data_IF_531923199755
#
_entry.id   IF_531923199755
#
_cell.length_a   1.000
_cell.length_b   1.000
_cell.length_c   1.000
_cell.angle_alpha   90.00
_cell.angle_beta   90.00
_cell.angle_gamma   90.00
#
_symmetry.space_group_name_H-M   'P 1'
#
loop_
_entity.id
_entity.type
_entity.pdbx_description
1 polymer ?
#
# COMPACT_ATOMS: atom_id res chain seq x y z
N UNK A 1 12.00 -25.70 -10.13
CA UNK A 1 11.03 -25.36 -8.95
C UNK A 1 11.51 -23.74 -9.15
N UNK A 2 11.05 -22.46 -10.02
CA UNK A 2 11.06 -21.38 -9.37
C UNK A 2 11.03 -20.57 -7.98
N UNK A 3 12.42 -20.79 -7.45
CA UNK A 3 12.44 -20.03 -6.15
C UNK A 3 12.12 -18.55 -6.01
N UNK A 4 10.82 -18.39 -5.81
CA UNK A 4 10.52 -17.14 -5.89
C UNK A 4 11.16 -16.22 -4.68
N UNK A 5 11.47 -14.89 -5.11
CA UNK A 5 12.33 -14.79 -3.72
C UNK A 5 12.00 -13.74 -2.73
N UNK A 6 12.71 -13.34 -1.72
CA UNK A 6 11.94 -12.83 -0.75
C UNK A 6 10.98 -11.57 -0.93
N UNK A 7 11.61 -10.81 -2.26
CA UNK A 7 10.84 -9.89 -2.27
C UNK A 7 9.89 -10.00 -3.21
N UNK A 8 9.80 -10.76 -4.08
CA UNK A 8 8.32 -11.16 -5.15
C UNK A 8 7.21 -11.85 -4.27
N UNK A 9 7.69 -12.82 -3.07
CA UNK A 9 6.34 -13.17 -1.78
C UNK A 9 5.73 -11.78 -1.46
N UNK A 10 6.80 -10.93 -0.92
CA UNK A 10 6.54 -9.72 0.14
C UNK A 10 5.26 -9.06 -1.06
N UNK A 11 5.92 -9.12 -2.54
CA UNK A 11 4.89 -8.01 -3.10
C UNK A 11 3.41 -8.88 -3.52
N UNK A 12 3.46 -9.94 -3.54
CA UNK A 12 2.46 -10.87 -3.45
C UNK A 12 1.00 -10.54 -1.96
N UNK A 13 1.58 -10.58 -1.50
CA UNK A 13 0.87 -10.00 0.30
C UNK A 13 0.40 -8.61 0.12
N UNK A 14 1.37 -7.44 -0.12
CA UNK A 14 0.47 -6.25 -0.97
C UNK A 14 -0.52 -6.64 -1.88
N UNK A 15 -0.13 -7.40 -2.98
CA UNK A 15 -1.17 -7.12 -3.71
C UNK A 15 -2.92 -7.62 -2.97
N UNK A 16 -2.57 -8.77 -2.42
CA UNK A 16 -3.87 -9.62 -1.50
C UNK A 16 -4.28 -8.53 -0.43
N UNK A 17 -3.64 -7.81 0.22
CA UNK A 17 -4.06 -6.47 0.96
C UNK A 17 -4.43 -5.51 0.02
N UNK A 18 -4.24 -5.06 -1.54
CA UNK A 18 -4.83 -4.42 -1.64
C UNK A 18 -5.99 -4.60 -2.14
N UNK A 19 -6.59 -5.57 -2.39
CA UNK A 19 -8.04 -6.17 -2.79
C UNK A 19 -8.62 -6.34 -1.61
N UNK A 20 -8.00 -6.85 -0.51
CA UNK A 20 -8.62 -7.10 0.55
C UNK A 20 -9.19 -5.68 1.76
N UNK A 21 -8.22 -4.68 1.49
CA UNK A 21 -8.20 -3.46 1.96
C UNK A 21 -7.65 -3.40 3.92
N UNK A 22 -8.23 -4.60 4.28
CA UNK A 22 -7.81 -5.01 5.49
C UNK A 22 -8.13 -7.07 5.69
N UNK A 23 -6.69 -7.45 5.85
CA UNK A 23 -7.26 -9.01 6.13
C UNK A 23 -6.50 -9.14 7.45
N UNK A 24 -6.95 -10.60 8.10
CA UNK A 24 -6.03 -11.45 9.05
C UNK A 24 -4.64 -11.89 8.44
N UNK A 25 -3.71 -12.06 9.44
CA UNK A 25 -2.41 -12.93 8.79
C UNK A 25 -2.91 -14.26 8.11
N UNK A 26 -3.55 -14.76 9.29
CA UNK A 26 -4.73 -15.96 8.90
C UNK A 26 -4.95 -16.24 7.10
N UNK A 27 -6.28 -15.20 6.91
CA UNK A 27 -6.65 -15.35 5.40
C UNK A 27 -5.61 -14.63 4.29
N UNK A 28 -4.64 -13.90 4.68
CA UNK A 28 -3.29 -13.57 3.65
C UNK A 28 -2.42 -15.03 3.72
N UNK A 29 -2.03 -15.95 4.63
CA UNK A 29 -1.71 -16.87 4.76
C UNK A 29 -2.56 -17.98 3.53
N UNK A 30 -3.71 -18.53 4.42
CA UNK A 30 -5.08 -19.25 2.89
C UNK A 30 -4.61 -18.90 1.62
N UNK A 31 -4.96 -17.40 1.02
CA UNK A 31 -4.61 -16.88 -0.12
C UNK A 31 -3.13 -17.52 -0.69
N UNK A 32 -2.46 -17.16 0.06
CA UNK A 32 -0.53 -17.56 -0.59
C UNK A 32 -0.16 -18.93 -0.62
N UNK A 33 -1.30 -19.60 0.09
CA UNK A 33 -0.48 -20.83 0.66
C UNK A 33 0.80 -21.34 1.49
N UNK A 34 0.81 -19.94 2.28
CA UNK A 34 2.25 -19.70 3.15
C UNK A 34 1.91 -19.94 4.52
N UNK A 35 2.35 -20.41 5.28
CA UNK A 35 2.67 -20.42 6.52
C UNK A 35 2.21 -19.33 7.61
N UNK A 36 1.52 -19.43 8.77
CA UNK A 36 1.47 -18.11 9.24
C UNK A 36 2.64 -17.41 9.63
N UNK A 37 3.80 -17.77 9.87
CA UNK A 37 4.81 -17.91 10.88
C UNK A 37 5.73 -16.73 9.57
N UNK A 38 5.61 -17.18 8.60
CA UNK A 38 6.14 -16.58 7.29
C UNK A 38 5.64 -15.41 6.60
N UNK A 39 4.17 -15.51 6.68
CA UNK A 39 3.61 -14.35 6.47
C UNK A 39 3.66 -13.18 7.65
N UNK A 40 3.43 -13.70 8.31
CA UNK A 40 4.08 -13.01 10.05
C UNK A 40 5.17 -11.95 9.58
N UNK A 41 6.36 -12.95 9.53
CA UNK A 41 7.50 -12.44 9.12
C UNK A 41 7.79 -11.07 7.70
N UNK A 42 6.80 -11.50 7.06
CA UNK A 42 7.00 -10.73 6.28
C UNK A 42 6.08 -9.36 6.19
N UNK A 43 4.74 -9.38 7.16
CA UNK A 43 4.31 -8.22 7.56
C UNK A 43 4.85 -7.39 8.29
N UNK A 44 5.76 -7.72 9.24
CA UNK A 44 6.89 -7.41 10.27
C UNK A 44 7.77 -6.56 9.55
N UNK A 45 8.08 -6.87 7.71
CA UNK A 45 9.04 -6.40 7.49
C UNK A 45 8.21 -5.22 6.91
N UNK A 46 7.11 -5.31 5.89
CA UNK A 46 6.37 -4.22 5.32
C UNK A 46 6.02 -3.34 6.47
N UNK A 47 5.56 -2.99 7.79
CA UNK A 47 5.11 -2.49 8.59
C UNK A 47 6.25 -1.80 9.01
N UNK A 48 7.64 -2.06 8.88
CA UNK A 48 9.28 -1.46 9.32
C UNK A 48 9.05 -0.65 8.04
N UNK A 49 8.89 -0.88 6.45
CA UNK A 49 8.94 -0.04 5.43
C UNK A 49 7.52 0.84 5.58
N UNK A 50 6.47 0.75 6.74
CA UNK A 50 5.70 1.62 6.49
C UNK A 50 4.75 1.72 5.17
N UNK A 51 4.74 0.32 5.47
CA UNK A 51 3.90 -0.02 3.87
C UNK A 51 2.37 -0.44 4.11
N UNK A 52 2.62 -0.94 5.85
CA UNK A 52 1.27 -1.86 6.12
C UNK A 52 1.08 -0.97 7.62
N UNK A 53 0.21 -1.45 8.35
CA UNK A 53 0.17 -1.32 9.88
C UNK A 53 -1.10 -2.02 10.58
N UNK A 54 -0.82 -2.12 12.18
CA UNK A 54 -1.58 -3.54 12.76
C UNK A 54 -2.72 -2.68 13.22
N UNK A 55 -3.88 -2.45 12.88
CA UNK A 55 -4.85 -1.90 13.31
C UNK A 55 -5.74 -3.18 14.35
N UNK A 56 -5.33 -4.05 14.68
CA UNK A 56 -6.09 -4.48 16.12
C UNK A 56 -6.16 -6.05 15.92
N UNK A 57 -6.88 -6.81 16.73
CA UNK A 57 -6.68 -8.74 16.95
C UNK A 57 -7.79 -8.56 16.38
N UNK A 58 -8.22 -9.94 15.62
CA UNK A 58 -9.59 -10.49 15.22
C UNK A 58 -9.12 -11.47 15.88
N UNK A 59 -9.91 -12.30 16.32
CA UNK A 59 -9.63 -13.38 17.95
C UNK A 59 -8.12 -13.44 17.99
N UNK A 60 -7.61 -14.73 17.31
CA UNK A 60 -6.19 -15.18 17.76
C UNK A 60 -5.13 -14.70 16.78
N UNK A 61 -5.54 -13.97 15.61
CA UNK A 61 -4.98 -13.59 14.47
C UNK A 61 -4.78 -11.72 14.61
N UNK A 62 -3.81 -11.45 14.30
CA UNK A 62 -3.42 -9.88 13.77
C UNK A 62 -4.24 -9.50 12.31
N UNK A 63 -4.93 -8.47 12.33
CA UNK A 63 -5.72 -7.71 12.00
C UNK A 63 -4.51 -6.81 11.19
N UNK A 64 -4.86 -6.59 9.84
CA UNK A 64 -3.64 -5.46 9.21
C UNK A 64 -4.33 -4.60 8.03
N UNK A 65 -4.15 -3.24 7.88
CA UNK A 65 -4.20 -2.78 6.55
C UNK A 65 -3.10 -1.96 6.21
N UNK A 66 -3.24 -1.49 4.78
CA UNK A 66 -2.16 -1.10 4.07
C UNK A 66 -2.80 0.68 4.34
N UNK A 67 -1.31 0.79 4.68
CA UNK A 67 -1.26 2.89 5.09
C UNK A 67 -1.32 3.31 3.43
N UNK A 68 -1.97 3.81 3.15
CA UNK A 68 -2.50 4.27 1.70
C UNK A 68 -2.00 6.13 1.72
N UNK A 69 -0.88 6.44 1.62
CA UNK A 69 -0.69 7.91 1.34
C UNK A 69 -1.59 8.78 0.47
N UNK A 70 -2.34 8.74 1.23
CA UNK A 70 -3.52 9.79 0.82
C UNK A 70 -2.88 10.99 -0.19
N UNK A 71 -3.04 10.79 -1.35
CA UNK A 71 -2.69 11.77 -2.91
C UNK A 71 -3.79 12.83 -2.37
N UNK A 72 -3.19 13.72 -1.87
CA UNK A 72 -4.00 15.09 -1.91
C UNK A 72 -4.60 15.25 -3.57
N UNK A 73 -5.59 15.85 -3.53
CA UNK A 73 -6.64 15.93 -4.33
C UNK A 73 -5.72 16.83 -5.71
N UNK A 74 -5.30 16.63 -6.36
CA UNK A 74 -4.87 17.13 -7.65
C UNK A 74 -6.22 17.47 -8.38
N UNK A 75 -6.13 18.79 -8.48
CA UNK A 75 -6.48 19.43 -9.62
C UNK A 75 -6.93 18.68 -10.97
N UNK A 76 -8.47 18.63 -11.45
CA UNK A 76 -8.56 18.20 -12.76
C UNK A 76 -7.75 18.04 -13.87
N UNK A 77 -6.49 18.87 -14.20
CA UNK A 77 -5.47 19.49 -15.04
C UNK A 77 -4.74 19.34 -14.91
N UNK A 78 -4.05 18.25 -13.92
CA UNK A 78 -2.48 17.49 -13.25
C UNK A 78 -2.82 16.20 -13.73
N UNK A 79 -4.17 15.78 -13.09
CA UNK A 79 -4.93 14.41 -13.69
C UNK A 79 -5.11 14.20 -14.99
N UNK A 80 -4.91 15.28 -15.49
CA UNK A 80 -5.23 14.70 -17.20
C UNK A 80 -3.53 14.94 -17.74
N UNK A 81 -2.61 15.26 -17.11
CA UNK A 81 -1.21 15.07 -18.11
C UNK A 81 -0.25 14.53 -17.60
N UNK A 82 -1.00 13.72 -16.55
CA UNK A 82 -0.10 12.15 -15.71
C UNK A 82 1.40 12.57 -15.19
N UNK A 83 1.32 14.18 -14.67
CA UNK A 83 2.57 14.35 -13.76
C UNK A 83 2.43 14.68 -12.06
N UNK A 84 1.46 13.74 -11.68
CA UNK A 84 1.29 13.73 -10.36
C UNK A 84 2.63 12.66 -9.49
N UNK A 85 3.92 13.49 -9.38
CA UNK A 85 4.81 12.89 -8.86
C UNK A 85 4.66 13.42 -7.08
N UNK A 86 4.98 12.38 -6.11
CA UNK A 86 5.09 12.37 -4.60
C UNK A 86 5.00 14.11 -4.25
N UNK A 87 3.91 14.32 -3.20
CA UNK A 87 4.54 15.32 -2.42
C UNK A 87 5.96 15.74 -1.38
N UNK A 88 6.66 16.11 -2.23
CA UNK A 88 8.15 16.96 -0.89
C UNK A 88 7.14 18.14 -0.55
N UNK A 89 6.89 19.08 0.25
CA UNK A 89 6.82 20.10 0.52
C UNK A 89 6.66 21.76 0.41
N UNK A 90 5.59 21.77 0.74
CA UNK A 90 5.45 23.30 0.31
C UNK A 90 4.69 23.64 -1.12
N UNK A 91 3.54 24.43 -1.33
CA UNK A 91 3.30 25.30 -1.93
C UNK A 91 3.73 25.64 -3.43
N UNK A 92 3.01 24.99 -4.72
CA UNK A 92 2.60 25.95 -5.91
C UNK A 92 1.54 24.80 -6.78
N UNK A 93 0.48 25.34 -6.52
CA UNK A 93 -0.24 24.87 -8.47
C UNK A 93 -0.25 26.24 -8.61
N UNK A 94 0.96 27.45 -8.50
CA UNK A 94 0.44 28.68 -8.91
C UNK A 94 0.74 28.56 -10.55
N UNK A 95 0.06 28.18 -11.79
CA UNK A 95 0.43 27.98 -13.11
C UNK A 95 -0.49 28.40 -13.64
N UNK A 96 -1.09 29.58 -14.26
CA UNK A 96 -1.16 30.02 -15.18
C UNK A 96 -1.98 29.79 -15.63
N UNK A 97 -3.31 30.21 -15.60
CA UNK A 97 -3.85 30.61 -16.43
C UNK A 97 -3.96 32.00 -16.80
N UNK A 98 -2.93 32.41 -17.84
CA UNK A 98 -3.18 33.50 -18.58
C UNK A 98 -4.68 33.91 -18.96
N UNK A 99 -5.30 34.62 -18.73
CA UNK A 99 -6.11 35.96 -19.54
C UNK A 99 -6.54 35.07 -20.53
N UNK A 100 -7.82 34.66 -20.25
CA UNK A 100 -8.62 34.16 -21.91
C UNK A 100 -9.12 35.06 -21.75
N UNK A 101 -9.14 36.37 -22.57
CA UNK A 101 -10.11 37.61 -23.22
C UNK A 101 -11.16 37.18 -24.13
#
# INVERSE_FOLDING_TARGET
MIKLSASERKNQVLKVMQRLKEATTSEIARELILSNSTVYEYLKMLEREEKVERIGMAGKAYKWRIKTKKIPACCWYCRRIGECKELVSTIHCTARNSVHG
#
